data_IF_554719108923
#
_entry.id   IF_554719108923
#
_cell.length_a   1.000
_cell.length_b   1.000
_cell.length_c   1.000
_cell.angle_alpha   90.00
_cell.angle_beta   90.00
_cell.angle_gamma   90.00
#
_symmetry.space_group_name_H-M   'P 1'
#
loop_
_entity.id
_entity.type
_entity.pdbx_description
1 polymer ?
#
# COMPACT_ATOMS: atom_id res chain seq x y z
N UNK A 1 15.27 24.82 37.36
CA UNK A 1 14.99 26.06 36.05
C UNK A 1 15.17 24.67 35.21
N UNK A 2 14.44 23.98 34.13
CA UNK A 2 14.87 23.02 33.47
C UNK A 2 14.17 23.99 31.91
N UNK A 3 15.46 24.48 31.09
CA UNK A 3 15.38 25.17 29.72
C UNK A 3 14.79 24.01 29.01
N UNK A 4 13.69 24.09 28.91
CA UNK A 4 12.96 23.30 27.54
C UNK A 4 13.17 24.00 26.31
N UNK A 5 14.65 23.97 25.61
CA UNK A 5 15.08 24.51 24.52
C UNK A 5 14.87 22.76 23.63
N UNK A 6 13.94 22.70 23.12
CA UNK A 6 13.64 21.96 22.19
C UNK A 6 14.09 22.39 20.84
N UNK A 7 15.09 21.74 20.05
CA UNK A 7 14.81 21.79 18.95
C UNK A 7 14.48 20.95 17.83
N UNK A 8 13.69 21.03 16.74
CA UNK A 8 12.78 20.77 15.86
C UNK A 8 13.48 20.64 14.49
N UNK A 9 13.15 19.65 14.38
CA UNK A 9 13.91 19.25 12.56
C UNK A 9 12.35 19.16 11.78
N UNK A 10 12.53 20.05 10.72
CA UNK A 10 11.08 19.90 9.94
C UNK A 10 11.68 19.83 8.28
N UNK A 11 10.96 18.57 7.97
CA UNK A 11 10.96 18.06 6.32
C UNK A 11 10.11 18.57 5.71
N UNK A 12 10.36 19.14 4.46
CA UNK A 12 9.02 19.45 3.56
C UNK A 12 9.57 18.88 2.41
N UNK A 13 8.55 18.38 1.49
CA UNK A 13 8.50 17.68 0.49
C UNK A 13 7.74 18.50 -0.54
N UNK A 14 8.08 18.86 -1.20
CA UNK A 14 7.78 19.84 -2.49
C UNK A 14 8.34 19.67 -4.11
N UNK A 15 7.06 19.41 -4.82
CA UNK A 15 7.22 17.79 -5.69
C UNK A 15 8.21 16.73 -5.52
N UNK A 16 9.49 16.48 -6.55
CA UNK A 16 10.17 15.61 -5.53
C UNK A 16 11.49 15.51 -4.62
N UNK A 17 11.60 17.17 -4.07
CA UNK A 17 12.16 17.52 -3.65
C UNK A 17 12.04 17.50 -1.92
N UNK A 18 12.75 16.76 -0.92
CA UNK A 18 12.72 16.72 0.67
C UNK A 18 13.98 17.91 1.11
N UNK A 19 12.92 19.24 1.36
CA UNK A 19 13.40 20.19 2.16
C UNK A 19 14.10 20.43 3.54
N UNK A 20 14.97 20.39 4.55
CA UNK A 20 14.93 19.84 5.70
C UNK A 20 14.93 21.41 6.19
N UNK A 21 14.39 21.69 7.65
CA UNK A 21 14.77 22.98 8.66
C UNK A 21 14.90 22.70 9.67
N UNK A 22 15.34 23.34 10.85
CA UNK A 22 15.27 23.47 12.56
C UNK A 22 14.80 24.78 12.68
N UNK A 23 14.22 24.97 13.74
CA UNK A 23 13.80 25.36 14.82
C UNK A 23 14.00 25.42 16.15
N UNK A 24 14.40 26.51 16.53
CA UNK A 24 14.41 26.68 18.38
C UNK A 24 13.38 26.86 19.47
N UNK A 25 12.79 26.21 19.92
CA UNK A 25 11.18 26.08 20.83
C UNK A 25 11.75 26.90 22.32
N UNK A 26 11.36 27.64 22.72
CA UNK A 26 11.61 28.22 23.53
C UNK A 26 11.05 28.46 24.60
N UNK A 27 9.55 28.39 24.31
CA UNK A 27 8.21 28.37 25.30
C UNK A 27 6.73 27.74 24.33
N UNK A 28 6.90 26.80 23.71
CA UNK A 28 5.64 26.08 23.52
C UNK A 28 4.60 26.50 22.47
N UNK A 29 4.65 28.01 21.86
CA UNK A 29 3.79 28.36 20.77
C UNK A 29 5.06 29.51 20.29
N UNK A 30 4.98 29.06 18.66
CA UNK A 30 5.94 30.80 18.41
C UNK A 30 5.09 30.34 17.27
N UNK A 31 5.28 31.84 16.72
CA UNK A 31 4.88 32.21 14.80
C UNK A 31 6.26 32.42 14.25
N UNK A 32 6.41 31.52 13.33
CA UNK A 32 7.01 32.10 11.81
C UNK A 32 8.65 32.06 11.96
N UNK A 33 9.70 31.65 12.69
CA UNK A 33 10.61 31.93 12.02
C UNK A 33 10.97 30.25 11.59
N UNK A 34 11.33 29.97 10.56
CA UNK A 34 12.00 28.56 10.37
C UNK A 34 13.24 28.88 9.52
N UNK A 35 14.40 27.86 10.30
CA UNK A 35 15.72 28.23 10.12
C UNK A 35 16.46 27.56 9.06
N UNK A 36 16.75 28.18 8.09
CA UNK A 36 16.92 26.75 6.59
C UNK A 36 18.29 26.27 6.58
N UNK A 37 18.54 25.03 6.23
CA UNK A 37 19.61 24.58 5.79
C UNK A 37 20.12 24.35 4.80
N UNK A 38 19.37 24.55 3.39
CA UNK A 38 19.19 24.06 1.81
C UNK A 38 19.04 25.56 1.33
N UNK A 39 20.24 25.52 1.01
CA UNK A 39 20.60 26.67 -0.18
C UNK A 39 19.85 26.67 -1.74
N UNK A 40 19.92 25.29 -1.94
CA UNK A 40 18.86 25.12 -3.37
C UNK A 40 17.50 25.62 -3.55
N UNK A 41 16.94 25.95 -2.09
CA UNK A 41 15.44 25.57 -2.37
C UNK A 41 14.70 26.93 -1.42
N UNK A 42 15.92 28.03 -1.84
CA UNK A 42 15.71 29.61 -0.90
C UNK A 42 14.90 30.15 -1.42
N UNK A 43 14.40 29.95 -2.59
CA UNK A 43 13.51 30.50 -3.82
C UNK A 43 12.29 30.16 -3.19
N UNK A 44 11.76 28.89 -3.35
CA UNK A 44 10.08 28.38 -3.30
C UNK A 44 10.00 28.57 -1.98
N UNK A 45 11.12 28.38 -0.73
CA UNK A 45 10.82 28.71 1.03
C UNK A 45 10.09 30.57 1.03
N UNK A 46 11.16 31.28 -0.09
CA UNK A 46 10.40 32.47 0.32
C UNK A 46 9.46 32.73 -0.54
N UNK A 47 8.73 32.11 -1.09
CA UNK A 47 6.99 32.42 -1.89
C UNK A 47 6.44 31.49 -1.11
N UNK A 48 6.49 30.38 0.10
CA UNK A 48 5.79 29.83 0.88
C UNK A 48 5.96 30.55 2.05
N UNK A 49 6.88 31.22 2.52
CA UNK A 49 7.20 31.72 3.76
C UNK A 49 6.81 33.60 3.47
N UNK A 50 6.60 34.22 2.27
CA UNK A 50 5.76 35.71 2.14
C UNK A 50 4.77 35.92 3.07
N UNK A 51 4.65 35.35 4.35
CA UNK A 51 3.08 35.80 5.09
C UNK A 51 2.11 35.08 4.68
N UNK A 52 1.92 33.96 3.84
CA UNK A 52 0.55 33.50 3.53
C UNK A 52 0.05 32.22 4.28
N UNK A 53 1.55 32.15 4.71
CA UNK A 53 0.78 30.75 6.17
C UNK A 53 1.56 30.99 7.50
N UNK A 54 0.34 30.32 8.47
CA UNK A 54 0.37 30.16 10.07
C UNK A 54 0.85 28.91 10.27
N UNK A 55 2.07 28.82 10.70
CA UNK A 55 2.46 27.22 11.04
C UNK A 55 2.11 27.75 12.92
N UNK A 56 1.03 26.74 13.01
CA UNK A 56 0.81 26.72 14.81
C UNK A 56 1.19 24.97 15.43
N UNK A 57 1.93 24.98 16.18
CA UNK A 57 2.02 24.05 16.99
C UNK A 57 2.09 24.07 18.67
N UNK A 58 1.15 22.86 18.86
CA UNK A 58 1.53 22.56 20.20
C UNK A 58 2.11 21.61 21.16
N UNK A 59 2.84 21.67 21.96
CA UNK A 59 3.82 20.88 22.74
C UNK A 59 3.07 19.90 23.61
N UNK A 60 2.89 18.73 23.63
CA UNK A 60 2.37 17.60 24.50
C UNK A 60 3.62 17.39 25.40
N UNK A 61 3.00 17.11 26.84
CA UNK A 61 3.98 16.51 27.96
C UNK A 61 5.21 15.62 27.78
N UNK A 62 4.73 15.31 26.37
CA UNK A 62 5.56 13.78 26.55
C UNK A 62 6.69 14.05 25.41
N UNK A 63 7.03 15.33 24.79
CA UNK A 63 7.83 15.80 23.86
C UNK A 63 6.88 15.65 22.50
N UNK A 64 5.69 15.29 22.35
CA UNK A 64 4.88 15.24 20.93
C UNK A 64 4.29 16.31 20.57
N UNK A 65 4.44 16.91 18.89
CA UNK A 65 4.18 18.76 18.34
C UNK A 65 3.41 17.73 17.51
N UNK A 66 2.26 18.39 17.72
CA UNK A 66 1.06 18.74 16.49
C UNK A 66 1.38 19.70 15.83
N UNK A 67 1.40 19.33 14.33
CA UNK A 67 1.27 20.60 13.91
C UNK A 67 0.04 21.12 13.20
N UNK A 68 -0.56 21.82 12.48
CA UNK A 68 -1.69 22.33 11.92
C UNK A 68 -1.22 23.66 11.10
N UNK A 69 -1.09 23.00 9.46
CA UNK A 69 -0.25 23.96 8.20
C UNK A 69 -1.37 23.77 7.32
N UNK A 70 -1.63 24.58 6.79
CA UNK A 70 -2.59 24.96 5.63
C UNK A 70 -1.94 25.44 4.33
N UNK A 71 -1.18 24.12 3.90
CA UNK A 71 -0.15 24.12 2.34
C UNK A 71 -0.87 23.08 1.25
N UNK A 72 -0.20 23.71 0.10
CA UNK A 72 -0.30 22.70 -0.77
C UNK A 72 0.38 21.61 -0.65
N UNK A 73 1.53 21.36 0.53
CA UNK A 73 2.78 20.94 -0.10
C UNK A 73 2.70 19.90 1.29
N UNK A 74 3.69 19.28 1.61
CA UNK A 74 4.70 17.62 2.22
C UNK A 74 5.15 18.55 3.35
N UNK A 75 4.54 17.85 4.36
CA UNK A 75 5.79 17.70 5.65
C UNK A 75 6.16 16.53 6.26
N UNK A 76 7.42 16.39 6.75
CA UNK A 76 8.15 15.36 6.84
C UNK A 76 8.57 16.40 8.55
N UNK A 77 8.30 15.95 9.96
CA UNK A 77 8.43 16.11 11.07
C UNK A 77 9.93 14.98 11.67
N UNK A 78 10.98 15.51 12.27
CA UNK A 78 11.53 14.70 12.55
C UNK A 78 11.63 15.41 14.37
N UNK A 79 11.68 14.52 15.44
CA UNK A 79 11.89 14.89 16.47
C UNK A 79 13.32 15.00 17.18
N UNK A 80 14.27 15.82 17.67
CA UNK A 80 16.12 15.93 17.73
C UNK A 80 15.91 15.32 19.00
N UNK A 81 14.99 15.04 19.59
CA UNK A 81 15.00 15.02 21.21
C UNK A 81 15.46 13.72 21.23
N UNK A 82 15.31 12.73 20.25
CA UNK A 82 14.92 11.49 20.11
C UNK A 82 16.37 10.75 19.83
N UNK A 83 16.82 9.83 20.94
CA UNK A 83 18.57 9.16 20.72
C UNK A 83 18.78 9.21 18.91
N UNK A 84 19.83 9.38 18.37
CA UNK A 84 20.38 9.03 16.12
C UNK A 84 19.95 7.70 16.25
N UNK A 85 19.35 6.43 17.10
CA UNK A 85 19.35 5.43 16.91
C UNK A 85 17.53 5.61 16.19
N UNK A 86 17.01 6.65 16.10
CA UNK A 86 15.54 7.20 15.71
C UNK A 86 15.58 7.75 14.12
N UNK A 87 16.28 8.01 13.75
CA UNK A 87 16.82 8.39 12.37
C UNK A 87 15.69 8.30 11.80
N UNK A 88 15.08 7.38 11.59
CA UNK A 88 13.83 6.89 10.94
C UNK A 88 12.07 7.41 11.27
N UNK A 89 11.91 8.06 12.22
CA UNK A 89 11.01 8.90 13.26
C UNK A 89 10.56 9.88 12.32
N UNK A 90 10.49 9.87 10.87
CA UNK A 90 9.92 11.02 10.37
C UNK A 90 8.25 11.35 10.31
N UNK A 91 7.60 12.02 10.36
CA UNK A 91 6.36 12.21 10.20
C UNK A 91 6.06 12.69 8.95
N UNK A 92 5.22 12.37 7.67
CA UNK A 92 5.05 13.36 6.81
C UNK A 92 3.40 13.56 6.73
N UNK A 93 2.96 14.64 6.12
CA UNK A 93 1.63 15.29 6.22
C UNK A 93 1.61 15.73 4.55
N UNK A 94 0.53 15.51 4.29
CA UNK A 94 -0.24 16.31 3.07
C UNK A 94 -1.58 16.44 3.04
N UNK A 95 -1.51 17.94 2.67
CA UNK A 95 -2.97 18.24 2.33
C UNK A 95 -3.44 18.94 1.68
N UNK A 96 -4.46 19.10 0.32
CA UNK A 96 -4.26 20.76 -0.28
C UNK A 96 -4.73 21.90 0.53
N UNK A 97 -5.56 21.31 1.66
CA UNK A 97 -5.90 23.08 2.52
C UNK A 97 -5.66 22.73 4.00
N UNK A 98 -5.52 21.20 5.00
CA UNK A 98 -5.12 21.42 6.36
C UNK A 98 -4.43 19.69 6.42
N UNK A 99 -3.33 20.33 7.48
CA UNK A 99 -2.40 18.73 7.90
C UNK A 99 -2.37 18.88 9.42
N UNK A 100 -2.87 17.95 9.77
CA UNK A 100 -2.72 17.44 11.59
C UNK A 100 -2.01 16.17 11.28
N UNK A 101 -0.63 16.29 12.23
CA UNK A 101 -0.09 15.52 12.66
C UNK A 101 -0.67 14.49 13.56
N UNK A 102 -0.23 13.16 13.31
CA UNK A 102 -0.66 12.16 14.09
C UNK A 102 1.22 11.44 14.58
N UNK A 103 0.72 11.97 15.66
CA UNK A 103 2.44 11.67 16.77
C UNK A 103 2.23 10.37 17.62
N UNK A 104 1.85 9.37 16.64
CA UNK A 104 2.22 8.09 17.38
C UNK A 104 3.23 6.97 17.11
N UNK A 105 4.35 6.83 17.89
CA UNK A 105 5.63 6.50 17.95
C UNK A 105 5.67 5.27 16.92
N UNK A 106 4.33 4.21 17.17
CA UNK A 106 4.31 3.24 16.53
C UNK A 106 3.75 3.24 14.78
N UNK A 107 3.66 4.57 14.46
CA UNK A 107 3.46 4.72 13.01
C UNK A 107 5.07 5.31 12.29
N UNK A 108 5.60 5.47 13.26
CA UNK A 108 6.84 6.27 12.91
C UNK A 108 7.81 5.81 13.13
N UNK A 109 8.20 4.16 13.31
CA UNK A 109 8.82 3.12 13.49
C UNK A 109 8.94 3.02 12.00
N UNK A 110 10.12 3.16 10.86
CA UNK A 110 10.58 3.13 9.35
C UNK A 110 9.56 3.89 8.74
N UNK A 111 8.53 4.83 9.15
CA UNK A 111 8.19 5.15 7.72
C UNK A 111 8.74 6.05 6.86
N UNK A 112 10.36 6.67 7.21
CA UNK A 112 10.98 6.53 6.30
C UNK A 112 11.89 5.34 4.90
N UNK A 113 11.28 4.52 5.03
CA UNK A 113 11.66 3.29 4.06
C UNK A 113 10.38 3.18 3.37
N UNK A 114 10.47 3.39 2.06
CA UNK A 114 8.56 3.45 1.79
C UNK A 114 8.64 1.68 0.94
N UNK A 115 9.48 0.88 1.16
CA UNK A 115 9.42 -0.57 1.06
C UNK A 115 8.84 -1.02 2.13
N UNK A 116 7.86 -1.75 2.30
CA UNK A 116 7.20 -2.53 3.05
C UNK A 116 7.01 -4.14 2.34
N UNK A 117 7.19 -4.23 0.99
CA UNK A 117 6.89 -5.52 0.28
C UNK A 117 5.28 -5.87 -0.08
N UNK A 118 4.42 -5.31 0.79
CA UNK A 118 2.58 -5.22 0.96
C UNK A 118 2.53 -4.53 1.12
N UNK A 119 2.65 -2.84 1.04
CA UNK A 119 2.24 -1.66 1.45
C UNK A 119 1.84 -1.00 -0.27
N UNK A 120 2.21 -1.46 -1.41
CA UNK A 120 1.68 -0.91 -3.05
C UNK A 120 0.76 -1.74 -3.10
N UNK A 121 -0.12 -2.91 -2.70
CA UNK A 121 -1.30 -3.43 -2.64
C UNK A 121 -2.11 -1.99 -1.48
N UNK A 122 -1.58 -2.08 -0.62
CA UNK A 122 -2.53 -1.52 0.29
C UNK A 122 -2.58 -0.29 0.11
N UNK A 123 -1.65 0.53 -0.11
CA UNK A 123 -1.85 1.68 -1.00
C UNK A 123 -2.97 1.62 -2.30
N UNK A 124 -2.88 0.46 -3.06
CA UNK A 124 -3.86 0.68 -4.04
C UNK A 124 -4.88 0.79 -3.63
N UNK A 125 -5.73 -0.37 -2.78
CA UNK A 125 -6.98 -0.37 -1.83
C UNK A 125 -7.36 1.38 -1.53
N UNK A 126 -6.12 1.86 -0.76
CA UNK A 126 -6.90 2.56 0.01
C UNK A 126 -7.05 4.06 -1.06
N UNK A 127 -5.91 4.40 -2.02
CA UNK A 127 -6.22 5.13 -2.82
C UNK A 127 -7.15 4.88 -3.80
N UNK A 128 -7.99 3.90 -4.12
CA UNK A 128 -8.89 3.44 -4.87
C UNK A 128 -9.99 3.39 -4.99
N UNK A 129 -10.46 3.11 -2.96
CA UNK A 129 -11.56 3.23 -2.42
C UNK A 129 -12.77 3.81 -2.54
N UNK A 130 -12.62 5.18 -3.16
CA UNK A 130 -13.32 6.08 -3.13
C UNK A 130 -13.65 6.76 -4.43
N UNK A 131 -13.14 5.12 -5.51
CA UNK A 131 -13.11 6.08 -6.81
C UNK A 131 -14.50 4.10 -7.48
N UNK A 132 -14.27 3.08 -6.31
CA UNK A 132 -14.77 1.80 -6.80
C UNK A 132 -16.36 2.19 -7.32
N UNK A 133 -17.18 2.80 -6.95
CA UNK A 133 -18.80 2.97 -7.49
C UNK A 133 -18.98 4.57 -8.45
N UNK A 134 -17.86 4.94 -8.44
CA UNK A 134 -18.03 6.22 -9.47
C UNK A 134 -18.44 5.88 -11.03
N UNK A 135 -17.79 4.69 -11.15
CA UNK A 135 -17.98 3.88 -12.52
C UNK A 135 -17.48 5.06 -13.59
N UNK A 136 -16.41 6.22 -13.07
CA UNK A 136 -16.07 7.27 -14.18
C UNK A 136 -14.84 6.83 -14.40
N UNK A 137 -14.69 6.95 -16.15
CA UNK A 137 -13.23 6.81 -16.60
C UNK A 137 -12.46 8.08 -17.22
N UNK A 138 -11.26 8.19 -16.79
CA UNK A 138 -10.54 9.29 -17.22
C UNK A 138 -9.50 9.46 -17.85
N UNK A 139 -9.48 10.36 -18.75
CA UNK A 139 -8.72 9.89 -20.35
C UNK A 139 -7.51 10.86 -19.77
N UNK A 140 -8.09 11.86 -18.84
CA UNK A 140 -6.18 12.60 -17.98
C UNK A 140 -6.00 12.05 -16.81
N UNK A 141 -4.74 10.95 -16.62
CA UNK A 141 -4.64 10.67 -15.07
C UNK A 141 -4.32 12.01 -14.13
N UNK A 142 -4.20 12.83 -14.47
CA UNK A 142 -3.99 14.51 -13.90
C UNK A 142 -4.85 14.50 -13.04
N UNK A 143 -6.14 14.85 -13.57
CA UNK A 143 -7.24 15.13 -13.21
C UNK A 143 -8.08 14.05 -11.95
N UNK A 144 -7.30 13.13 -11.76
CA UNK A 144 -7.31 12.10 -10.25
C UNK A 144 -6.79 12.47 -9.33
N UNK A 145 -7.88 13.37 -8.44
CA UNK A 145 -6.99 13.04 -7.07
C UNK A 145 -7.35 12.35 -6.29
N UNK A 146 -5.63 11.64 -5.74
CA UNK A 146 -5.84 10.26 -4.97
C UNK A 146 -6.34 10.53 -3.49
N UNK A 147 -6.00 11.96 -3.38
CA UNK A 147 -6.03 12.19 -1.24
C UNK A 147 -7.68 12.69 -0.67
N UNK A 148 -8.97 11.71 -1.82
CA UNK A 148 -9.52 12.03 -0.84
C UNK A 148 -10.18 11.82 0.53
N UNK A 149 -10.97 12.71 0.58
CA UNK A 149 -11.90 12.49 2.23
C UNK A 149 -12.68 11.22 2.06
N UNK A 150 -12.87 10.20 3.11
CA UNK A 150 -13.33 8.69 3.01
C UNK A 150 -12.27 7.75 2.54
N UNK A 151 -10.99 8.11 1.87
CA UNK A 151 -10.66 6.90 1.69
C UNK A 151 -10.70 6.60 2.29
N UNK A 152 -10.35 4.55 2.63
CA UNK A 152 -10.37 3.72 3.55
C UNK A 152 -9.84 2.58 3.21
N UNK A 153 -9.02 2.09 3.73
CA UNK A 153 -8.83 0.31 3.60
C UNK A 153 -10.24 -0.71 2.77
N UNK A 154 -9.88 -1.49 2.43
CA UNK A 154 -11.35 -2.37 2.41
C UNK A 154 -10.75 -3.64 2.40
N UNK A 155 -12.03 -4.88 1.88
CA UNK A 155 -11.29 -6.59 2.18
C UNK A 155 -10.00 -6.77 1.24
N UNK A 156 -9.77 -5.89 0.17
CA UNK A 156 -8.21 -6.06 -0.60
C UNK A 156 -7.22 -6.19 0.80
N UNK A 157 -7.34 -5.08 1.64
CA UNK A 157 -6.18 -5.05 2.53
C UNK A 157 -6.27 -5.89 3.46
N UNK A 158 -7.34 -6.37 4.37
CA UNK A 158 -7.47 -7.29 5.09
C UNK A 158 -7.47 -8.67 4.75
N UNK A 159 -7.72 -9.01 3.52
CA UNK A 159 -7.43 -10.24 2.98
C UNK A 159 -5.75 -10.34 2.56
N UNK A 160 -4.93 -9.18 2.20
CA UNK A 160 -4.01 -9.41 2.07
C UNK A 160 -3.07 -9.24 3.28
N UNK A 161 -3.31 -8.85 4.18
CA UNK A 161 -2.78 -9.13 6.01
C UNK A 161 -3.35 -10.76 6.56
N UNK A 162 -4.03 -11.16 6.21
CA UNK A 162 -4.39 -12.39 6.39
C UNK A 162 -3.58 -13.68 5.48
N UNK A 163 -3.14 -13.16 4.61
CA UNK A 163 -2.31 -14.45 3.50
C UNK A 163 -0.63 -13.83 3.93
N UNK A 164 -0.60 -12.56 4.69
CA UNK A 164 0.88 -12.40 5.35
C UNK A 164 1.17 -12.60 6.41
N UNK A 165 -0.35 -12.71 7.19
CA UNK A 165 -0.26 -13.52 8.79
C UNK A 165 0.06 -15.38 8.48
N UNK A 166 -0.60 -15.41 7.84
CA UNK A 166 -0.23 -16.99 7.50
C UNK A 166 0.73 -17.41 6.59
N UNK A 167 1.88 -16.88 5.85
CA UNK A 167 2.85 -16.67 5.15
C UNK A 167 3.87 -16.84 6.37
N UNK A 168 3.86 -15.86 7.13
CA UNK A 168 4.98 -15.42 8.23
C UNK A 168 4.58 -16.83 9.67
N UNK A 169 3.55 -17.28 10.17
CA UNK A 169 3.11 -18.08 11.04
C UNK A 169 2.77 -19.22 10.91
N UNK A 170 2.09 -19.53 9.58
CA UNK A 170 1.46 -20.93 9.47
C UNK A 170 2.44 -21.68 8.65
N UNK A 171 3.46 -21.72 7.78
CA UNK A 171 4.21 -22.28 7.04
C UNK A 171 5.48 -22.91 7.71
N UNK A 172 5.73 -24.21 7.60
CA UNK A 172 7.21 -24.49 7.96
C UNK A 172 7.32 -26.24 7.06
N UNK A 173 8.31 -26.93 6.80
CA UNK A 173 8.90 -27.64 5.93
C UNK A 173 8.31 -29.11 5.99
N UNK A 174 7.45 -29.32 7.34
CA UNK A 174 7.30 -30.54 7.30
C UNK A 174 5.62 -31.11 6.97
N UNK A 175 4.63 -30.38 6.58
CA UNK A 175 3.54 -29.85 6.03
C UNK A 175 2.79 -29.69 4.64
N UNK A 176 1.94 -30.75 4.46
CA UNK A 176 1.10 -30.84 3.08
C UNK A 176 0.47 -29.22 2.28
N UNK A 177 -0.04 -29.24 1.35
CA UNK A 177 -1.02 -28.25 1.12
C UNK A 177 -2.23 -28.21 1.89
N UNK A 178 -3.04 -29.37 1.81
CA UNK A 178 -3.76 -29.49 2.58
C UNK A 178 -4.07 -28.88 3.88
N UNK A 179 -2.78 -29.09 4.95
CA UNK A 179 -2.45 -28.37 6.03
C UNK A 179 -2.19 -26.49 5.50
N UNK A 180 -1.76 -26.50 4.85
CA UNK A 180 -1.41 -25.04 4.97
C UNK A 180 -2.91 -24.37 4.38
N UNK A 181 -3.30 -24.69 3.36
CA UNK A 181 -5.02 -24.49 3.22
C UNK A 181 -6.19 -24.12 3.96
N UNK A 182 -5.77 -25.39 4.58
CA UNK A 182 -6.80 -25.40 6.45
C UNK A 182 -5.98 -24.27 7.15
N UNK A 183 -5.17 -23.53 7.06
CA UNK A 183 -4.55 -22.99 8.16
C UNK A 183 -4.91 -21.17 7.43
N UNK A 184 -4.75 -21.69 5.72
CA UNK A 184 -4.91 -19.55 5.65
C UNK A 184 -6.63 -19.90 5.80
N UNK A 185 -7.44 -20.81 5.86
CA UNK A 185 -9.09 -20.51 6.00
C UNK A 185 -9.45 -20.15 7.26
N UNK A 186 -8.60 -20.45 8.14
CA UNK A 186 -8.44 -20.61 10.06
C UNK A 186 -8.50 -18.47 10.03
N UNK A 187 -7.10 -18.20 9.60
CA UNK A 187 -6.75 -17.05 9.05
C UNK A 187 -7.74 -15.88 8.54
N UNK A 188 -8.13 -16.22 7.23
CA UNK A 188 -9.53 -15.30 6.51
C UNK A 188 -10.58 -15.49 7.72
N UNK A 189 -10.87 -16.44 8.46
CA UNK A 189 -12.21 -16.46 9.48
C UNK A 189 -11.79 -15.65 10.41
N UNK A 190 -10.67 -15.89 10.65
CA UNK A 190 -10.38 -14.58 12.07
C UNK A 190 -10.12 -13.42 11.93
N UNK A 191 -9.65 -13.07 10.38
CA UNK A 191 -9.53 -11.70 10.11
C UNK A 191 -11.38 -11.38 10.38
N UNK A 192 -11.85 -11.31 9.13
CA UNK A 192 -12.95 -11.17 8.82
C UNK A 192 -14.13 -11.45 10.13
N UNK A 193 -14.60 -12.28 10.64
CA UNK A 193 -15.32 -12.88 11.82
C UNK A 193 -14.71 -12.60 13.11
N UNK A 194 -13.80 -12.26 13.22
CA UNK A 194 -13.40 -11.85 14.48
C UNK A 194 -12.82 -10.03 14.68
N UNK A 195 -11.51 -9.77 13.73
CA UNK A 195 -10.57 -9.02 14.51
C UNK A 195 -11.40 -7.57 13.40
N UNK A 196 -12.01 -8.04 11.79
CA UNK A 196 -12.59 -6.66 11.46
C UNK A 196 -14.17 -7.29 11.36
N UNK A 197 -15.05 -7.78 12.03
CA UNK A 197 -16.16 -8.47 12.18
C UNK A 197 -17.33 -7.01 11.99
N UNK A 198 -16.73 -5.56 12.83
CA UNK A 198 -17.89 -4.72 12.79
C UNK A 198 -17.34 -3.55 11.62
N UNK A 199 -16.51 -3.79 10.89
CA UNK A 199 -16.50 -3.13 9.91
C UNK A 199 -17.21 -3.58 8.76
N UNK A 200 -17.79 -2.67 7.69
CA UNK A 200 -18.22 -2.67 6.31
C UNK A 200 -16.70 -2.45 5.49
N UNK A 201 -16.18 -3.56 4.83
CA UNK A 201 -15.17 -3.62 4.32
C UNK A 201 -15.07 -3.68 2.26
N UNK A 202 -16.46 -4.08 2.27
CA UNK A 202 -17.39 -4.19 0.80
C UNK A 202 -17.18 -5.69 0.68
N UNK A 203 -16.73 -7.08 1.50
CA UNK A 203 -16.56 -8.25 1.47
C UNK A 203 -18.03 -9.03 0.03
N UNK A 204 -17.16 -9.14 -1.09
CA UNK A 204 -17.98 -10.39 -1.70
C UNK A 204 -19.24 -11.50 -1.21
N UNK A 205 -20.64 -10.96 -1.58
CA UNK A 205 -21.42 -11.64 -1.05
C UNK A 205 -21.35 -13.45 -0.53
N UNK A 206 -20.56 -13.93 -1.56
CA UNK A 206 -20.66 -15.39 -1.72
C UNK A 206 -19.09 -15.62 -0.52
N UNK A 207 -18.42 -15.15 -0.77
CA UNK A 207 -16.97 -14.82 0.13
C UNK A 207 -17.30 -14.90 1.93
N UNK A 208 -18.25 -13.57 1.85
CA UNK A 208 -18.81 -13.19 3.39
C UNK A 208 -19.79 -14.44 3.66
N UNK A 209 -20.92 -15.05 2.92
CA UNK A 209 -21.36 -16.43 3.61
C UNK A 209 -20.29 -17.54 3.74
N UNK A 210 -19.47 -17.74 3.11
CA UNK A 210 -18.65 -19.09 3.12
C UNK A 210 -17.56 -18.86 4.26
N UNK A 211 -16.90 -17.23 4.62
CA UNK A 211 -16.35 -17.12 5.78
C UNK A 211 -17.73 -17.53 7.37
N UNK A 212 -19.18 -16.90 7.01
CA UNK A 212 -19.60 -17.29 8.35
C UNK A 212 -19.62 -18.43 8.06
N UNK A 213 -20.13 -19.77 7.07
CA UNK A 213 -19.89 -21.10 7.54
C UNK A 213 -18.66 -21.77 8.07
N UNK A 214 -17.70 -21.12 7.59
CA UNK A 214 -16.50 -21.74 8.27
C UNK A 214 -15.97 -21.28 9.85
N UNK A 215 -16.73 -20.28 9.42
CA UNK A 215 -16.50 -19.49 11.60
C UNK A 215 -17.74 -20.39 11.83
N UNK A 216 -18.81 -20.74 12.07
CA UNK A 216 -20.03 -21.06 12.73
C UNK A 216 -20.61 -22.58 13.12
N UNK A 217 -19.95 -23.49 11.96
CA UNK A 217 -20.39 -24.61 11.54
C UNK A 217 -18.80 -25.42 11.12
N UNK A 218 -17.78 -24.92 10.91
CA UNK A 218 -16.54 -25.48 10.29
C UNK A 218 -16.82 -26.27 8.83
N UNK A 219 -17.72 -25.77 8.23
CA UNK A 219 -17.65 -26.05 6.71
C UNK A 219 -17.55 -25.02 5.93
N UNK A 220 -15.79 -25.17 4.83
CA UNK A 220 -15.46 -24.26 3.99
C UNK A 220 -14.84 -24.63 3.12
N UNK A 221 -16.11 -25.80 2.22
CA UNK A 221 -15.64 -25.47 0.75
C UNK A 221 -15.48 -25.11 -0.20
N UNK A 222 -13.75 -25.22 -1.01
CA UNK A 222 -14.47 -24.22 -2.14
C UNK A 222 -15.55 -23.71 -3.00
N UNK A 223 -15.88 -22.71 -3.80
CA UNK A 223 -17.44 -22.29 -4.55
C UNK A 223 -16.69 -22.10 -5.56
N UNK A 224 -15.91 -22.26 -5.85
CA UNK A 224 -15.54 -22.00 -7.64
C UNK A 224 -15.35 -20.75 -8.31
N UNK A 225 -15.14 -19.69 -7.74
CA UNK A 225 -15.33 -18.24 -8.20
C UNK A 225 -14.09 -18.30 -9.08
N UNK A 226 -14.23 -17.07 -9.69
CA UNK A 226 -13.48 -16.47 -10.78
C UNK A 226 -13.37 -15.16 -10.40
N UNK A 227 -14.05 -14.68 -9.43
CA UNK A 227 -13.62 -13.13 -8.85
C UNK A 227 -12.38 -12.76 -8.24
N UNK A 228 -11.72 -11.92 -8.84
CA UNK A 228 -10.44 -10.76 -8.87
C UNK A 228 -9.89 -11.01 -7.20
N UNK A 229 -11.25 -11.44 -6.18
CA UNK A 229 -10.34 -11.71 -4.47
C UNK A 229 -9.20 -12.31 -4.25
N UNK A 230 -9.14 -13.89 -5.18
CA UNK A 230 -7.77 -14.64 -5.16
C UNK A 230 -6.70 -13.50 -5.79
N UNK A 231 -6.71 -12.59 -6.65
CA UNK A 231 -5.69 -12.02 -7.03
C UNK A 231 -5.29 -10.75 -6.59
N UNK A 232 -6.20 -10.09 -5.77
CA UNK A 232 -5.98 -8.86 -5.07
C UNK A 232 -5.17 -8.97 -3.80
N UNK A 233 -5.42 -10.35 -2.86
CA UNK A 233 -4.58 -10.38 -1.81
C UNK A 233 -3.40 -11.45 -1.89
N UNK A 234 -3.11 -11.58 -3.26
CA UNK A 234 -1.95 -12.80 -3.70
C UNK A 234 -0.89 -11.69 -2.98
N UNK A 235 -0.51 -10.43 -3.18
CA UNK A 235 0.32 -9.82 -3.07
C UNK A 235 1.85 -10.27 -2.17
N UNK A 236 1.52 -10.94 -0.90
CA UNK A 236 2.45 -11.39 -0.03
C UNK A 236 3.21 -12.49 -0.37
N UNK A 237 2.49 -13.34 -0.98
CA UNK A 237 3.26 -14.51 -1.91
C UNK A 237 4.19 -14.57 -3.09
N UNK A 238 3.92 -13.14 -3.64
CA UNK A 238 5.19 -12.87 -4.67
C UNK A 238 6.29 -12.07 -4.03
N UNK A 239 6.21 -11.86 -3.15
CA UNK A 239 7.74 -11.10 -2.14
C UNK A 239 8.26 -12.25 -1.24
N UNK A 240 7.63 -13.37 -0.83
CA UNK A 240 7.79 -14.09 0.11
C UNK A 240 8.65 -15.58 -0.47
N UNK A 241 8.45 -16.24 -1.83
CA UNK A 241 9.25 -16.98 -1.38
C UNK A 241 10.41 -16.59 -2.57
N UNK A 242 11.21 -17.49 -2.55
CA UNK A 242 12.48 -17.84 -3.48
C UNK A 242 12.58 -17.73 -5.04
N UNK A 243 11.97 -18.52 -5.00
CA UNK A 243 11.86 -19.40 -6.33
C UNK A 243 10.04 -19.24 -7.29
N UNK A 244 10.15 -19.05 -8.81
CA UNK A 244 9.03 -19.08 -9.60
C UNK A 244 8.03 -20.30 -9.03
N UNK A 245 9.00 -21.52 -8.55
CA UNK A 245 7.93 -22.56 -8.33
C UNK A 245 7.18 -22.47 -7.39
N UNK A 246 7.78 -22.45 -6.26
CA UNK A 246 6.66 -22.05 -5.22
C UNK A 246 6.11 -21.03 -4.62
N UNK A 247 6.79 -19.60 -5.70
CA UNK A 247 5.60 -18.78 -5.99
C UNK A 247 4.36 -19.10 -6.45
N UNK A 248 4.40 -19.66 -7.14
CA UNK A 248 3.53 -20.46 -8.27
C UNK A 248 2.33 -20.94 -7.48
N UNK A 249 3.00 -22.21 -6.65
CA UNK A 249 2.45 -22.94 -5.98
C UNK A 249 1.64 -22.32 -4.79
N UNK A 250 1.85 -21.35 -3.99
CA UNK A 250 1.49 -20.67 -2.76
C UNK A 250 0.37 -19.62 -3.36
N UNK A 251 0.61 -19.42 -4.92
CA UNK A 251 -0.48 -18.44 -5.20
C UNK A 251 -1.84 -18.94 -5.15
N UNK A 252 -1.56 -20.30 -6.27
CA UNK A 252 -2.52 -21.20 -6.21
C UNK A 252 -3.13 -21.57 -5.05
N UNK A 253 -2.38 -22.07 -4.11
CA UNK A 253 -2.81 -22.79 -2.96
C UNK A 253 -3.98 -21.39 -2.16
N UNK A 254 -3.35 -20.05 -1.82
CA UNK A 254 -4.05 -18.75 -1.65
C UNK A 254 -5.41 -19.02 -2.54
N UNK A 255 -5.53 -19.19 -3.85
CA UNK A 255 -7.01 -19.49 -4.56
C UNK A 255 -7.20 -20.44 -4.24
N UNK A 256 -7.15 -21.33 -3.89
CA UNK A 256 -7.91 -23.10 -4.17
C UNK A 256 -9.04 -22.83 -2.92
N UNK A 257 -9.07 -22.15 -1.78
CA UNK A 257 -9.36 -22.36 -0.69
C UNK A 257 -11.27 -21.40 -1.07
N UNK A 258 -11.26 -20.48 -1.63
CA UNK A 258 -12.82 -20.09 -2.66
C UNK A 258 -12.14 -19.88 -3.99
N UNK A 259 -11.19 -19.58 -4.58
CA UNK A 259 -11.55 -19.39 -6.29
C UNK A 259 -10.80 -20.42 -6.73
N UNK A 260 -11.46 -21.73 -6.42
CA UNK A 260 -10.94 -22.66 -7.43
C UNK A 260 -11.36 -23.55 -8.91
N UNK A 261 -11.34 -21.95 -9.13
CA UNK A 261 -11.52 -22.00 -10.49
C UNK A 261 -10.43 -21.54 -11.42
N UNK A 262 -10.52 -21.90 -12.12
CA UNK A 262 -9.07 -22.31 -13.38
C UNK A 262 -9.03 -20.61 -13.29
N UNK A 263 -9.96 -19.61 -13.92
CA UNK A 263 -9.68 -18.26 -13.29
C UNK A 263 -9.18 -17.45 -13.21
N UNK A 264 -9.88 -17.60 -11.03
CA UNK A 264 -9.64 -17.12 -10.38
C UNK A 264 -8.01 -17.92 -9.88
N UNK A 265 -7.38 -18.88 -9.95
CA UNK A 265 -5.94 -19.63 -9.81
C UNK A 265 -5.52 -18.44 -10.79
N UNK A 266 -5.69 -18.77 -11.77
CA UNK A 266 -4.41 -17.96 -12.97
C UNK A 266 -4.64 -16.57 -12.42
N UNK A 267 -5.86 -15.94 -11.90
CA UNK A 267 -5.38 -14.25 -12.13
C UNK A 267 -4.68 -13.91 -10.35
N UNK A 268 -4.31 -14.74 -9.61
CA UNK A 268 -3.39 -14.71 -8.40
C UNK A 268 -2.18 -15.08 -8.96
N UNK A 269 -2.12 -16.60 -9.76
CA UNK A 269 -1.10 -16.78 -9.77
C UNK A 269 0.03 -15.98 -10.81
N UNK A 270 -0.39 -14.89 -11.94
CA UNK A 270 -0.44 -14.04 -12.88
C UNK A 270 -0.12 -12.37 -11.89
N UNK A 271 -0.77 -12.12 -10.74
CA UNK A 271 -0.20 -11.21 -10.03
C UNK A 271 0.85 -11.43 -8.92
N UNK A 272 1.24 -12.52 -8.25
CA UNK A 272 2.18 -13.25 -7.67
C UNK A 272 3.45 -13.47 -8.80
N UNK A 273 3.46 -14.07 -10.00
CA UNK A 273 4.54 -14.01 -10.81
C UNK A 273 5.16 -12.46 -11.26
N UNK A 274 4.14 -11.21 -11.62
CA UNK A 274 4.44 -10.58 -11.68
C UNK A 274 5.26 -9.60 -10.83
N UNK A 275 4.68 -9.80 -9.45
CA UNK A 275 5.02 -9.45 -8.37
C UNK A 275 7.26 -10.03 -7.82
N UNK A 276 7.06 -11.44 -8.36
CA UNK A 276 7.97 -11.90 -8.11
C UNK A 276 9.48 -11.58 -9.57
N UNK A 277 8.96 -11.49 -10.14
CA UNK A 277 9.62 -11.02 -11.33
C UNK A 277 10.35 -9.68 -11.54
N UNK A 278 9.22 -8.34 -11.40
CA UNK A 278 9.61 -6.90 -10.51
C UNK A 278 10.41 -7.10 -9.72
N UNK A 279 10.29 -7.64 -8.67
CA UNK A 279 11.35 -7.57 -7.55
C UNK A 279 12.91 -7.78 -7.82
N UNK A 280 12.83 -9.14 -8.27
CA UNK A 280 14.25 -9.76 -8.90
C UNK A 280 14.51 -8.95 -10.68
N UNK A 281 14.27 -7.72 -10.58
CA UNK A 281 14.78 -6.95 -11.61
C UNK A 281 14.63 -7.11 -13.22
N UNK A 282 13.90 -7.47 -13.24
CA UNK A 282 12.94 -8.13 -14.53
C UNK A 282 12.01 -6.96 -15.55
N UNK A 283 12.59 -6.74 -16.22
CA UNK A 283 12.19 -5.54 -17.13
C UNK A 283 10.87 -5.22 -17.67
N UNK A 284 10.13 -4.25 -17.82
CA UNK A 284 8.51 -4.30 -18.16
C UNK A 284 7.77 -5.34 -19.31
N UNK A 285 9.07 -5.64 -20.37
CA UNK A 285 8.94 -6.29 -21.56
C UNK A 285 8.94 -7.72 -21.01
N UNK A 286 10.47 -8.07 -20.34
CA UNK A 286 9.83 -9.31 -20.01
C UNK A 286 8.87 -9.94 -19.03
N UNK A 287 8.65 -9.43 -17.99
CA UNK A 287 7.23 -9.26 -17.58
C UNK A 287 6.16 -9.64 -18.11
N UNK A 288 5.83 -8.96 -19.40
CA UNK A 288 4.63 -8.68 -20.45
C UNK A 288 4.84 -9.96 -21.02
N UNK A 289 6.40 -10.28 -21.32
CA UNK A 289 6.23 -11.75 -22.12
C UNK A 289 5.94 -12.72 -21.69
N UNK A 290 6.79 -12.78 -20.01
CA UNK A 290 6.44 -13.57 -19.67
C UNK A 290 4.43 -14.11 -18.67
N UNK A 291 4.02 -13.06 -19.02
CA UNK A 291 2.36 -12.97 -18.42
C UNK A 291 1.75 -13.52 -19.96
N UNK A 292 2.28 -13.03 -21.20
CA UNK A 292 1.53 -13.42 -22.36
C UNK A 292 1.43 -15.03 -22.24
N UNK A 293 2.83 -15.28 -22.21
CA UNK A 293 3.04 -16.83 -22.45
C UNK A 293 2.50 -17.87 -21.37
N UNK A 294 2.62 -17.54 -20.07
CA UNK A 294 2.08 -18.52 -18.94
C UNK A 294 0.82 -18.00 -18.78
N UNK A 295 0.02 -17.14 -18.70
CA UNK A 295 -1.05 -16.83 -18.46
C UNK A 295 -2.21 -16.94 -19.76
N UNK A 296 -1.32 -16.73 -20.93
CA UNK A 296 -2.46 -15.91 -22.26
C UNK A 296 -3.19 -14.75 -22.13
N UNK A 297 -3.08 -14.00 -21.56
CA UNK A 297 -3.49 -12.49 -21.12
C UNK A 297 -3.57 -11.72 -22.41
N UNK A 298 -4.03 -11.61 -23.63
CA UNK A 298 -3.57 -11.32 -24.66
C UNK A 298 -3.70 -9.51 -25.02
N UNK A 299 -3.95 -8.92 -24.01
CA UNK A 299 -5.40 -7.64 -23.70
C UNK A 299 -3.75 -6.81 -23.58
N UNK A 300 -2.59 -7.27 -23.58
CA UNK A 300 -1.51 -6.38 -22.86
C UNK A 300 -0.26 -5.89 -24.07
N UNK A 301 -1.07 -5.92 -25.43
CA UNK A 301 -0.55 -5.49 -26.32
C UNK A 301 -1.28 -4.38 -26.39
N UNK A 302 -2.44 -3.53 -26.18
CA UNK A 302 -3.11 -2.39 -26.27
C UNK A 302 -2.05 -1.67 -25.22
N UNK A 303 -2.42 -0.07 -25.61
CA UNK A 303 -2.37 1.08 -24.82
C UNK A 303 -3.47 1.16 -23.72
N UNK A 304 -3.30 1.72 -22.08
CA UNK A 304 -4.32 1.84 -21.23
C UNK A 304 -5.51 2.35 -21.68
N UNK A 305 -5.49 3.90 -22.95
CA UNK A 305 -6.55 4.31 -23.44
C UNK A 305 -7.61 3.72 -24.02
N UNK A 306 -7.17 2.18 -25.16
CA UNK A 306 -8.01 1.55 -25.62
C UNK A 306 -8.43 0.42 -24.76
N UNK A 307 -8.42 0.19 -23.67
CA UNK A 307 -8.36 -0.54 -22.57
C UNK A 307 -9.56 0.38 -21.72
N UNK A 308 -9.08 1.20 -21.47
CA UNK A 308 -10.72 1.79 -20.79
C UNK A 308 -11.29 1.98 -21.78
N UNK A 309 -11.58 2.49 -22.93
CA UNK A 309 -12.72 2.21 -24.04
C UNK A 309 -13.17 1.50 -24.25
N UNK A 310 -12.68 0.05 -24.58
CA UNK A 310 -12.94 -1.36 -23.89
C UNK A 310 -13.90 -1.96 -22.75
N UNK A 311 -13.24 -1.59 -21.74
CA UNK A 311 -13.26 -2.34 -20.59
C UNK A 311 -15.20 -2.02 -19.71
N UNK A 312 -15.34 -2.37 -18.90
CA UNK A 312 -16.71 -2.09 -18.41
C UNK A 312 -16.24 -2.33 -17.03
N UNK A 313 -17.28 -2.06 -16.09
CA UNK A 313 -16.98 -2.46 -14.71
C UNK A 313 -17.51 -3.85 -14.74
N UNK A 314 -16.41 -4.70 -13.87
CA UNK A 314 -15.74 -6.16 -13.88
C UNK A 314 -15.05 -6.38 -12.45
N UNK A 315 -15.68 -7.31 -11.72
CA UNK A 315 -15.07 -7.83 -10.48
C UNK A 315 -14.52 -9.30 -11.09
N UNK A 316 -14.24 -9.60 -11.87
CA UNK A 316 -13.51 -11.25 -12.44
C UNK A 316 -11.89 -10.67 -12.93
N UNK A 317 -10.86 -12.06 -12.44
CA UNK A 317 -9.56 -12.25 -12.69
C UNK A 317 -9.46 -11.68 -14.08
N UNK A 318 -10.40 -12.24 -15.27
CA UNK A 318 -9.83 -12.55 -16.62
C UNK A 318 -10.46 -10.64 -17.00
N UNK A 319 -10.98 -10.02 -16.57
CA UNK A 319 -11.19 -8.93 -16.95
C UNK A 319 -10.67 -7.76 -15.84
N UNK A 320 -9.98 -8.14 -14.73
CA UNK A 320 -9.64 -6.85 -13.96
C UNK A 320 -7.99 -7.51 -14.10
N UNK A 321 -7.50 -8.44 -14.21
CA UNK A 321 -5.85 -8.94 -13.61
C UNK A 321 -5.27 -7.98 -14.87
N UNK A 322 -5.76 -7.94 -16.30
CA UNK A 322 -5.10 -8.01 -17.35
C UNK A 322 -5.18 -6.08 -17.02
N UNK A 323 -5.69 -5.65 -16.52
CA UNK A 323 -5.75 -4.02 -16.86
C UNK A 323 -5.15 -3.98 -15.69
N UNK A 324 -5.13 -4.14 -14.45
CA UNK A 324 -3.61 -3.99 -13.79
C UNK A 324 -2.26 -4.33 -13.91
N UNK A 325 -2.50 -5.03 -14.34
CA UNK A 325 -0.92 -5.80 -15.33
C UNK A 325 -0.99 -4.28 -16.31
N UNK A 326 -1.36 -3.92 -17.19
CA UNK A 326 -1.41 -2.86 -18.00
C UNK A 326 -1.14 -1.75 -17.91
N UNK A 327 -1.87 -1.18 -16.88
CA UNK A 327 -1.42 0.11 -15.71
C UNK A 327 -0.12 -0.30 -15.51
N UNK A 328 0.25 -0.80 -14.76
CA UNK A 328 1.86 -1.09 -14.47
C UNK A 328 2.99 -1.17 -15.60
N UNK A 329 2.17 -1.84 -16.52
CA UNK A 329 3.17 -1.86 -17.82
C UNK A 329 3.79 -0.23 -18.59
N UNK A 330 2.33 0.50 -18.76
CA UNK A 330 2.47 1.79 -18.73
C UNK A 330 2.68 2.74 -17.57
N UNK A 331 2.72 2.47 -16.39
CA UNK A 331 3.34 3.33 -15.78
C UNK A 331 4.86 3.87 -15.35
N UNK A 332 5.40 5.30 -15.60
CA UNK A 332 6.93 5.78 -14.93
C UNK A 332 7.35 5.60 -13.71
N UNK A 333 6.17 5.42 -12.66
CA UNK A 333 6.45 5.46 -11.43
C UNK A 333 5.26 4.87 -10.67
N UNK A 334 5.58 4.86 -9.55
CA UNK A 334 4.24 4.41 -8.39
C UNK A 334 2.66 5.15 -8.01
N UNK A 335 3.10 6.49 -8.11
CA UNK A 335 1.52 7.27 -8.37
C UNK A 335 1.31 7.26 -10.00
N UNK A 336 1.48 7.33 -10.76
CA UNK A 336 1.13 6.90 -12.52
C UNK A 336 0.32 5.61 -12.47
N UNK A 337 1.33 4.44 -11.59
CA UNK A 337 0.49 2.99 -11.93
C UNK A 337 -0.75 3.32 -11.20
N UNK A 338 -0.94 3.85 -9.83
CA UNK A 338 -1.91 3.77 -9.28
C UNK A 338 -3.15 4.64 -9.95
N UNK A 339 -2.83 5.61 -10.45
CA UNK A 339 -3.99 6.45 -10.92
C UNK A 339 -3.85 5.94 -12.79
N UNK A 340 -3.14 5.72 -13.58
CA UNK A 340 -3.57 4.23 -14.62
C UNK A 340 -4.48 3.70 -14.04
N UNK A 341 -4.58 2.69 -13.31
CA UNK A 341 -5.64 1.61 -12.73
C UNK A 341 -7.05 2.17 -12.52
N UNK A 342 -6.68 3.47 -11.65
CA UNK A 342 -7.99 3.98 -11.65
C UNK A 342 -9.09 5.04 -12.17
N UNK A 343 -8.44 5.23 -13.37
CA UNK A 343 -8.66 5.48 -14.62
C UNK A 343 -9.53 4.77 -15.56
N UNK A 344 -9.54 3.59 -15.64
CA UNK A 344 -10.64 2.37 -15.92
C UNK A 344 -11.83 2.88 -15.66
N UNK A 345 -12.29 3.15 -14.53
CA UNK A 345 -13.45 3.05 -14.13
C UNK A 345 -14.52 2.21 -13.76
N UNK A 346 -13.56 1.43 -13.43
CA UNK A 346 -14.01 -0.54 -13.29
C UNK A 346 -14.08 -0.42 -11.85
N UNK A 347 -13.56 -1.42 -10.97
CA UNK A 347 -13.03 -1.90 -9.77
C UNK A 347 -12.25 -1.57 -9.45
N UNK A 348 -12.13 0.11 -9.26
CA UNK A 348 -10.74 0.64 -8.59
C UNK A 348 -10.24 0.34 -7.92
N UNK A 349 -10.16 0.24 -6.62
CA UNK A 349 -9.44 -0.19 -5.31
C UNK A 349 -8.80 -1.62 -5.83
N UNK A 350 -9.69 -2.34 -5.96
CA UNK A 350 -8.42 -3.98 -6.41
C UNK A 350 -8.23 -3.85 -7.58
N UNK A 351 -8.34 -2.78 -8.80
CA UNK A 351 -6.98 -2.94 -10.12
C UNK A 351 -6.10 -2.48 -9.86
N UNK A 352 -6.12 -1.35 -8.48
CA UNK A 352 -5.18 -0.57 -8.38
C UNK A 352 -4.34 -0.97 -6.73
N UNK A 353 -4.98 -2.00 -6.13
CA UNK A 353 -4.31 -2.88 -5.12
C UNK A 353 -3.51 -3.65 -5.66
N UNK A 354 -4.02 -3.83 -7.12
CA UNK A 354 -2.98 -5.43 -7.89
C UNK A 354 -1.92 -4.78 -8.92
N UNK A 355 -2.35 -3.53 -9.43
CA UNK A 355 -1.03 -2.52 -10.09
C UNK A 355 0.02 -2.11 -9.33
N UNK A 356 -0.51 -1.54 -7.74
CA UNK A 356 0.41 -1.10 -6.63
C UNK A 356 1.67 -1.99 -6.50
N UNK A 357 0.79 -3.45 -5.95
CA UNK A 357 1.82 -4.22 -5.74
C UNK A 357 2.84 -4.63 -6.43
N UNK A 358 2.78 -4.36 -8.17
CA UNK A 358 3.28 -4.84 -8.85
C UNK A 358 4.41 -3.47 -8.73
N UNK A 359 3.94 -2.42 -8.89
CA UNK A 359 4.75 -0.96 -9.07
C UNK A 359 5.76 -0.83 -8.18
N UNK A 360 5.26 -1.33 -6.71
CA UNK A 360 6.41 -1.49 -5.50
C UNK A 360 7.22 -2.43 -5.94
N UNK A 361 6.82 -3.46 -6.30
CA UNK A 361 8.00 -4.36 -5.95
C UNK A 361 9.44 -3.78 -8.04
N UNK A 362 8.72 -2.99 -8.54
CA UNK A 362 9.54 -2.63 -9.63
C UNK A 362 10.16 -1.87 -9.34
N UNK A 363 9.17 -0.41 -8.59
CA UNK A 363 10.43 0.62 -8.54
C UNK A 363 10.71 0.94 -6.88
N UNK A 364 10.41 -0.10 -6.04
CA UNK A 364 11.23 -0.31 -4.81
C UNK A 364 11.37 1.30 -4.13
N UNK A 365 9.74 1.84 -4.88
CA UNK A 365 9.62 3.07 -3.79
C UNK A 365 8.10 3.18 -4.14
N UNK A 366 7.57 3.73 -2.61
CA UNK A 366 6.27 4.23 -2.67
C UNK A 366 6.51 5.97 -2.35
N UNK A 367 5.74 7.20 -3.08
CA UNK A 367 6.55 8.31 -2.54
C UNK A 367 6.09 8.43 -1.33
N UNK A 368 6.72 9.12 -0.29
CA UNK A 368 6.59 9.38 0.84
C UNK A 368 5.68 9.61 1.52
N UNK A 369 4.60 10.86 0.43
CA UNK A 369 3.42 11.42 0.72
C UNK A 369 2.27 10.63 0.36
N UNK A 370 2.40 9.64 -0.83
CA UNK A 370 1.25 8.07 -0.55
C UNK A 370 1.45 7.71 0.72
N UNK A 371 2.72 6.72 1.20
CA UNK A 371 2.55 6.09 1.86
C UNK A 371 2.33 6.45 3.30
N UNK A 372 2.59 7.85 3.83
CA UNK A 372 1.98 8.49 5.32
C UNK A 372 0.43 8.61 4.93
N UNK A 373 -0.28 9.11 3.44
CA UNK A 373 -1.46 9.66 3.58
C UNK A 373 -2.40 7.58 4.17
N UNK A 374 -1.88 6.50 3.33
CA UNK A 374 -2.27 5.51 3.51
C UNK A 374 -1.78 4.98 5.13
N UNK A 375 -0.73 4.89 5.47
CA UNK A 375 -0.44 4.68 6.72
C UNK A 375 -1.55 5.16 8.06
N UNK A 376 -1.94 6.54 7.88
CA UNK A 376 -2.91 7.12 8.56
C UNK A 376 -4.28 6.07 8.82
N UNK A 377 -4.68 5.52 7.90
CA UNK A 377 -5.60 4.76 7.48
C UNK A 377 -6.23 3.66 8.22
N UNK A 378 -4.66 3.09 8.61
CA UNK A 378 -4.38 1.78 9.21
C UNK A 378 -4.73 2.15 10.51
N UNK A 379 -5.35 0.30 11.07
CA UNK A 379 -5.00 0.19 12.53
C UNK A 379 -3.65 -0.22 13.39
N UNK A 380 -4.15 -0.26 14.38
CA UNK A 380 -2.32 -0.80 15.13
C UNK A 380 -2.06 -2.24 14.43
N UNK A 381 -3.10 -3.27 14.21
CA UNK A 381 -2.68 -4.39 14.34
C UNK A 381 -2.03 -4.43 12.54
N UNK A 382 -2.75 -3.83 11.53
CA UNK A 382 -2.13 -3.86 10.13
C UNK A 382 -0.68 -3.14 9.72
N UNK A 383 -0.73 -2.10 10.56
CA UNK A 383 0.35 -1.13 10.76
C UNK A 383 1.68 -2.46 11.21
N UNK A 384 1.32 -3.25 12.21
CA UNK A 384 2.61 -4.43 13.22
C UNK A 384 2.57 -5.44 11.92
N UNK A 385 1.41 -5.56 11.03
CA UNK A 385 1.97 -7.12 10.43
C UNK A 385 2.73 -6.79 9.25
N UNK A 386 2.49 -5.28 9.02
CA UNK A 386 3.16 -4.90 7.31
C UNK A 386 4.89 -4.71 7.92
N UNK A 387 4.70 -4.37 9.02
CA UNK A 387 6.38 -3.97 9.62
C UNK A 387 6.82 -4.83 9.41
N UNK A 388 6.10 -6.47 10.52
CA UNK A 388 6.60 -7.83 10.13
C UNK A 388 6.96 -8.31 9.44
N UNK A 389 6.21 -8.12 8.22
CA UNK A 389 6.12 -8.79 7.06
C UNK A 389 7.82 -8.37 6.25
N UNK A 390 7.79 -6.70 6.24
CA UNK A 390 8.97 -6.15 5.28
C UNK A 390 10.34 -6.71 6.37
N UNK A 391 10.16 -7.03 7.48
CA UNK A 391 11.42 -7.23 8.53
C UNK A 391 11.80 -8.68 8.29
N UNK A 392 11.03 -9.80 7.83
CA UNK A 392 11.27 -10.97 7.66
C UNK A 392 11.68 -11.05 5.88
N UNK A 393 10.96 -10.18 5.17
CA UNK A 393 11.67 -10.53 3.93
C UNK A 393 12.96 -9.88 3.91
N UNK A 394 13.13 -8.83 4.27
CA UNK A 394 14.79 -8.11 4.27
C UNK A 394 15.67 -9.09 4.58
N UNK A 395 15.40 -9.88 5.99
CA UNK A 395 16.08 -10.63 7.01
C UNK A 395 16.67 -11.91 5.92
N UNK A 396 15.88 -12.09 5.01
CA UNK A 396 16.30 -13.44 4.11
C UNK A 396 16.79 -12.42 2.86
N UNK A 397 16.64 -11.63 2.49
CA UNK A 397 17.56 -11.30 1.60
C UNK A 397 18.92 -11.18 1.83
N UNK A 398 19.07 -10.70 3.01
CA UNK A 398 20.66 -10.16 3.74
C UNK A 398 21.18 -11.58 3.70
N UNK A 399 20.66 -12.81 4.21
CA UNK A 399 21.08 -14.22 4.58
C UNK A 399 21.87 -14.71 3.00
N UNK A 400 21.85 -14.20 2.06
CA UNK A 400 21.69 -14.64 0.56
C UNK A 400 23.06 -13.72 0.39
N UNK A 401 23.44 -13.06 0.72
CA UNK A 401 24.57 -12.06 0.29
C UNK A 401 25.69 -12.19 0.41
N UNK A 402 25.74 -13.41 1.70
CA UNK A 402 26.76 -13.62 2.56
C UNK A 402 26.65 -14.85 2.26
#
# INVERSE_FOLDING_TARGET
MLRNDKMVELFFIIGNELITESEHFTKGKQEGAIYRYSKTHKEVWNELYKGKYKVEYDFYPRGEVIYELCLDSYIVYKDPCIDNSYIDKCIAFTIKSKYTIISDERFLCHACRTNSNIFGAICGDILGSTFEFEKKKYNNISEIDLFRDGSHFTDDTVLTLAVADWLLHDLNDYEDDDYFKDKLVKRMVDYVCRKYKNQSLGYGFSFWQWCNKAYLIDEYEPYNSFGNGSAMRVSPVGWFFDTMEETMRFAKLSADITHNHPEGEKGAMCIAAAIFLARNGKSKDEIKEYIIREFGYSGLDFSVEVLREKSNYSVTCQDTVPLAVAAFLESTDFESAIKLAISYGSDSDTIAAMAGSIAEAYYKEIPLYIANFCKCKLDKHAACLCKEFFDFVNKQSLKKTY
#
